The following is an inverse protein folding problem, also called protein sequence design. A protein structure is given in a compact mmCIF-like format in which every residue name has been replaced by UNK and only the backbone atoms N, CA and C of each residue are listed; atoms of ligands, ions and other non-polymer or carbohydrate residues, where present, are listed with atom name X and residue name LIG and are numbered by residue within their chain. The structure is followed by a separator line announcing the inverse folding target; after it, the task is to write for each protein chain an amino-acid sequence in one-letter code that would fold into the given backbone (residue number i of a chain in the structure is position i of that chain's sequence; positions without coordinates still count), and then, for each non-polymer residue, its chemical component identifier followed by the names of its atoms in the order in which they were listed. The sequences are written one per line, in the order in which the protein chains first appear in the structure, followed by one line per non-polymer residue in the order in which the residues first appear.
data_IF_963805497448
#
_entry.id   IF_963805497448
#
_cell.length_a   1.000
_cell.length_b   1.000
_cell.length_c   1.000
_cell.angle_alpha   90.00
_cell.angle_beta   90.00
_cell.angle_gamma   90.00
#
_symmetry.space_group_name_H-M   'P 1'
#
loop_
_entity.id
_entity.type
_entity.pdbx_description
1 polymer ?
#
# COMPACT_ATOMS: atom_id res chain seq x y z
N UNK A 1 17.37 4.68 -14.98
CA UNK A 1 18.35 3.43 -13.72
C UNK A 1 18.30 4.79 -12.70
N UNK A 2 18.43 5.75 -12.77
CA UNK A 2 17.94 7.21 -11.70
C UNK A 2 16.22 6.90 -11.09
N UNK A 3 15.63 7.28 -11.93
CA UNK A 3 14.08 6.80 -11.79
C UNK A 3 13.83 5.77 -10.69
N UNK A 4 14.77 4.60 -10.82
CA UNK A 4 14.50 3.06 -10.16
C UNK A 4 14.62 3.53 -9.00
N UNK A 5 16.00 3.99 -8.46
CA UNK A 5 16.98 4.64 -7.55
C UNK A 5 15.69 5.26 -6.35
N UNK A 6 15.25 6.15 -7.16
CA UNK A 6 14.41 7.39 -6.46
C UNK A 6 13.45 6.70 -5.68
N UNK A 7 12.63 5.52 -6.87
CA UNK A 7 11.43 4.95 -6.09
C UNK A 7 11.52 4.13 -4.71
N UNK A 8 13.01 3.06 -5.29
CA UNK A 8 13.47 2.67 -3.38
C UNK A 8 13.59 3.45 -2.58
N UNK A 9 13.98 4.83 -2.69
CA UNK A 9 14.57 5.64 -1.74
C UNK A 9 13.13 5.74 -0.61
N UNK A 10 11.90 6.60 -1.81
CA UNK A 10 10.87 6.64 -1.43
C UNK A 10 10.28 5.11 -0.42
N UNK A 11 9.95 4.06 -0.88
CA UNK A 11 9.49 3.43 -0.67
C UNK A 11 10.32 2.78 0.97
N UNK A 12 11.71 3.39 1.22
CA UNK A 12 12.25 2.85 2.02
C UNK A 12 11.78 3.89 3.47
N UNK A 13 11.68 5.45 3.18
CA UNK A 13 11.47 6.39 3.58
C UNK A 13 9.83 6.10 3.87
N UNK A 14 8.84 5.58 3.34
CA UNK A 14 7.60 5.32 3.94
C UNK A 14 7.70 4.15 4.97
N UNK A 15 8.70 3.14 4.66
CA UNK A 15 8.95 1.67 5.68
C UNK A 15 9.22 2.40 7.22
N UNK A 16 10.31 3.16 7.33
CA UNK A 16 10.83 3.73 8.08
C UNK A 16 10.07 4.80 9.16
N UNK A 17 9.16 5.80 8.29
CA UNK A 17 7.99 6.75 8.75
C UNK A 17 6.62 5.90 9.62
N UNK A 18 6.92 4.56 8.77
CA UNK A 18 5.45 3.51 9.54
C UNK A 18 6.25 2.75 9.97
N UNK A 19 7.58 2.40 10.62
CA UNK A 19 7.78 1.49 11.18
C UNK A 19 7.11 1.28 12.41
N UNK A 20 6.51 2.15 13.53
CA UNK A 20 5.73 2.40 14.83
C UNK A 20 3.88 1.73 14.44
N UNK A 21 3.33 1.63 13.30
CA UNK A 21 2.34 1.54 13.01
C UNK A 21 2.15 -0.32 13.95
N UNK A 22 1.31 -0.06 14.40
CA UNK A 22 0.73 -1.52 14.57
C UNK A 22 -0.31 -2.07 13.93
N UNK A 23 0.38 -3.35 13.53
CA UNK A 23 -0.65 -4.15 12.97
C UNK A 23 -1.62 -4.98 13.13
N UNK A 24 -2.74 -4.46 13.52
CA UNK A 24 -3.95 -5.22 14.29
C UNK A 24 -4.60 -6.16 13.53
N UNK A 25 -3.92 -6.58 12.47
CA UNK A 25 -4.09 -7.86 11.24
C UNK A 25 -3.44 -9.25 11.76
N UNK A 26 -4.33 -10.43 12.10
CA UNK A 26 -3.85 -11.45 12.46
C UNK A 26 -2.94 -12.00 11.77
N UNK A 27 -1.87 -13.25 12.19
CA UNK A 27 -1.06 -13.90 11.50
C UNK A 27 -1.45 -13.97 10.00
N UNK A 28 -2.73 -15.21 10.36
CA UNK A 28 -3.27 -16.17 9.21
C UNK A 28 -3.95 -15.16 8.06
N UNK A 29 -4.16 -14.01 7.92
CA UNK A 29 -4.61 -12.89 7.54
C UNK A 29 -3.16 -11.75 7.00
N UNK A 30 -2.22 -12.20 7.17
CA UNK A 30 -1.07 -10.95 6.53
C UNK A 30 -1.21 -11.86 5.44
N UNK A 31 -1.58 -11.88 3.85
CA UNK A 31 -1.58 -12.04 3.07
C UNK A 31 -1.00 -11.23 2.15
N UNK A 32 -0.99 -10.03 2.40
CA UNK A 32 -0.73 -8.76 1.79
C UNK A 32 0.76 -7.78 2.76
N UNK A 33 1.80 -7.66 2.69
CA UNK A 33 2.77 -7.04 3.17
C UNK A 33 2.02 -6.06 3.43
N UNK A 34 2.99 -5.24 4.69
CA UNK A 34 2.17 -3.89 5.61
C UNK A 34 2.58 -2.57 4.17
N UNK A 35 3.70 -2.71 3.84
CA UNK A 35 4.33 -1.53 2.90
C UNK A 35 3.60 -1.93 1.70
N UNK A 36 3.38 -2.79 1.14
CA UNK A 36 2.70 -2.99 0.17
C UNK A 36 1.38 -2.02 0.33
N UNK A 37 0.51 -2.42 1.29
CA UNK A 37 -0.77 -1.74 1.30
C UNK A 37 -0.32 -0.08 1.47
N UNK A 38 0.56 0.11 2.66
CA UNK A 38 0.89 1.48 2.94
C UNK A 38 0.73 2.27 1.44
N UNK A 39 2.02 2.10 0.65
CA UNK A 39 2.46 2.84 -0.57
C UNK A 39 1.10 2.49 -1.51
N UNK A 40 0.16 1.45 -1.81
CA UNK A 40 -1.21 1.77 -2.30
C UNK A 40 -2.13 2.68 -1.57
N UNK A 41 -2.54 2.47 -0.53
CA UNK A 41 -3.01 3.81 0.32
C UNK A 41 -2.83 4.97 -0.15
N UNK A 42 -1.66 5.46 0.10
CA UNK A 42 -1.17 7.16 -0.22
C UNK A 42 -1.19 7.37 -1.44
N UNK A 43 -0.84 6.24 -2.51
CA UNK A 43 -1.22 6.21 -3.86
C UNK A 43 -2.91 6.77 -4.33
N UNK A 44 -4.25 6.22 -3.46
CA UNK A 44 -5.30 6.56 -3.65
C UNK A 44 -5.34 7.80 -2.97
N UNK A 45 -5.09 8.01 -1.92
CA UNK A 45 -5.03 9.24 -1.22
C UNK A 45 -4.53 10.17 -2.03
N UNK A 46 -3.89 10.48 -3.07
CA UNK A 46 -3.49 11.23 -4.15
C UNK A 46 -4.48 11.39 -5.09
N UNK A 47 -4.45 10.40 -5.71
CA UNK A 47 -5.21 9.63 -6.50
C UNK A 47 -6.75 10.95 -6.54
N UNK A 48 -7.05 10.64 -5.00
CA UNK A 48 -8.62 11.20 -4.34
C UNK A 48 -9.56 10.18 -5.11
N UNK A 49 -9.25 8.96 -5.10
CA UNK A 49 -10.85 8.22 -5.37
C UNK A 49 -11.85 8.19 -4.83
N UNK A 50 -13.06 8.48 -5.15
CA UNK A 50 -14.41 8.20 -4.58
C UNK A 50 -14.39 7.27 -3.64
N UNK A 51 -14.22 5.81 -3.95
CA UNK A 51 -14.41 4.61 -3.58
C UNK A 51 -13.77 3.52 -3.49
N UNK A 52 -13.51 2.69 -2.74
CA UNK A 52 -12.54 1.49 -2.52
C UNK A 52 -12.73 0.45 -3.63
N UNK A 53 -14.00 0.37 -4.25
CA UNK A 53 -14.34 -0.91 -5.15
C UNK A 53 -13.17 0.01 -6.72
N UNK A 54 -13.61 1.05 -6.73
CA UNK A 54 -12.97 1.79 -8.29
C UNK A 54 -11.63 1.74 -7.94
N UNK A 55 -10.76 1.67 -6.93
CA UNK A 55 -9.52 1.96 -6.54
C UNK A 55 -9.28 0.59 -7.08
N UNK A 56 -9.72 -0.27 -5.93
CA UNK A 56 -9.10 -1.83 -6.12
C UNK A 56 -8.90 -2.20 -7.95
N UNK A 57 -10.51 -2.03 -8.97
CA UNK A 57 -10.44 -2.47 -10.18
C UNK A 57 -9.59 -1.81 -10.79
N UNK A 58 -9.13 -0.22 -10.24
CA UNK A 58 -8.05 0.24 -11.40
C UNK A 58 -6.68 -0.34 -10.90
N UNK A 59 -6.34 -0.55 -9.44
CA UNK A 59 -5.21 -0.64 -9.09
C UNK A 59 -5.17 -2.27 -9.91
N UNK A 60 -5.74 -3.03 -9.63
CA UNK A 60 -5.59 -4.13 -10.67
C UNK A 60 -5.06 -4.50 -12.40
N UNK A 61 -5.52 -3.27 -12.56
CA UNK A 61 -5.25 -2.94 -13.44
C UNK A 61 -3.63 -2.68 -13.24
N UNK A 62 -3.26 -1.42 -12.50
CA UNK A 62 -1.74 -1.47 -12.75
C UNK A 62 -1.05 -2.30 -12.08
N UNK A 63 -1.31 -3.66 -11.70
CA UNK A 63 -0.57 -4.31 -10.60
C UNK A 63 0.93 -5.25 -11.83
N UNK A 64 1.32 -4.61 -12.87
CA UNK A 64 2.19 -4.82 -13.14
C UNK A 64 3.55 -3.19 -13.33
N UNK A 65 2.52 -2.34 -13.16
CA UNK A 65 3.31 -1.04 -12.87
C UNK A 65 4.24 -1.31 -10.85
N UNK A 66 2.60 -1.29 -10.03
CA UNK A 66 3.40 -1.54 -8.70
C UNK A 66 4.64 -2.57 -8.72
N UNK A 67 4.10 -3.84 -9.62
CA UNK A 67 5.41 -4.81 -9.24
C UNK A 67 7.14 -4.39 -9.83
N UNK A 68 7.21 -3.20 -9.80
CA UNK A 68 8.20 -2.39 -10.41
C UNK A 68 8.90 -2.03 -9.13
N UNK A 69 8.44 -1.63 -7.86
CA UNK A 69 8.72 -1.21 -6.66
C UNK A 69 8.12 -1.95 -5.51
N UNK A 70 6.94 -2.64 -5.58
CA UNK A 70 6.37 -3.35 -4.65
C UNK A 70 6.46 -4.88 -5.06
N UNK A 71 6.83 -5.76 -3.63
CA UNK A 71 6.36 -7.44 -4.13
C UNK A 71 5.11 -8.34 -4.17
N UNK A 72 4.05 -7.30 -3.59
CA UNK A 72 2.97 -7.90 -3.77
C UNK A 72 2.98 -9.44 -4.05
N UNK A 73 3.37 -10.34 -2.95
CA UNK A 73 2.88 -11.64 -2.86
C UNK A 73 1.77 -12.25 -3.56
N UNK A 74 0.81 -11.75 -2.44
CA UNK A 74 -0.60 -12.24 -3.11
C UNK A 74 -1.37 -10.79 -4.18
N UNK A 75 -0.83 -10.10 -4.33
CA UNK A 75 -1.26 -9.26 -5.65
C UNK A 75 -1.53 -8.08 -4.87
N UNK A 76 -2.44 -7.50 -5.55
CA UNK A 76 -3.38 -6.09 -5.26
C UNK A 76 -4.25 -6.54 -4.12
N UNK A 77 -4.39 -5.70 -2.69
CA UNK A 77 -5.06 -5.60 -1.89
C UNK A 77 -6.41 -5.24 -1.96
N UNK A 78 -7.27 -6.41 -1.68
CA UNK A 78 -8.79 -6.14 -1.39
C UNK A 78 -9.56 -4.82 -1.31
N UNK A 79 -10.37 -4.24 -1.18
CA UNK A 79 -10.94 -2.67 -0.78
C UNK A 79 -11.42 -3.51 0.68
N UNK A 80 -11.22 -4.87 1.59
CA UNK A 80 -11.47 -5.07 2.53
C UNK A 80 -10.29 -4.97 3.32
N UNK A 81 -8.92 -5.10 2.85
CA UNK A 81 -7.64 -4.70 3.28
C UNK A 81 -7.78 -3.39 3.99
N UNK A 82 -7.69 -2.43 2.41
CA UNK A 82 -8.30 -0.96 3.10
C UNK A 82 -8.90 -0.42 3.92
N UNK A 83 -10.18 -1.05 4.23
CA UNK A 83 -11.22 -0.59 5.12
C UNK A 83 -10.63 -1.04 6.80
N UNK A 84 -9.52 -2.16 6.61
CA UNK A 84 -9.12 -2.40 8.04
C UNK A 84 -7.55 -1.25 8.45
N UNK A 85 -7.62 -0.29 7.55
CA UNK A 85 -6.17 0.32 8.12
C UNK A 85 -6.58 1.78 9.16
N UNK A 86 -6.37 2.07 10.28
CA UNK A 86 -7.27 2.90 11.67
C UNK A 86 -6.50 4.23 10.99
N UNK A 87 -7.24 5.32 10.34
CA UNK A 87 -6.85 6.10 9.66
C UNK A 87 -5.84 7.02 11.25
N UNK A 88 -6.27 7.24 12.13
CA UNK A 88 -5.52 7.56 13.46
C UNK A 88 -4.28 7.70 13.61
N UNK A 89 -3.92 6.16 13.01
CA UNK A 89 -2.72 5.99 13.43
C UNK A 89 -1.79 7.02 11.94
N UNK A 90 -2.28 7.31 11.12
CA UNK A 90 -1.37 8.38 10.74
C UNK A 90 -1.73 9.66 11.31
N UNK A 91 -2.16 10.20 12.07
CA UNK A 91 -2.27 11.84 12.56
C UNK A 91 -0.91 12.01 13.28
N UNK A 92 0.33 11.02 13.46
CA UNK A 92 1.41 11.75 13.77
C UNK A 92 2.17 12.92 13.52
#
# INVERSE_FOLDING_TARGET
MELHIETFAVVAGIEEQFNELEDPRIERMKLHKRLDILVIAICVAIYGADTWENVEIFWKAQEKWFRKFLELPDGIPSHDTFNRLDPEQFRK
#
